data_IF_844647414941
#
_entry.id   IF_844647414941
#
_cell.length_a   1.000
_cell.length_b   1.000
_cell.length_c   1.000
_cell.angle_alpha   90.00
_cell.angle_beta   90.00
_cell.angle_gamma   90.00
#
_symmetry.space_group_name_H-M   'P 1'
#
loop_
_entity.id
_entity.type
_entity.pdbx_description
1 polymer ?
#
# COMPACT_ATOMS: atom_id res chain seq x y z
N UNK A 1 -3.05 -2.34 -9.72
CA UNK A 1 -3.86 -3.83 -9.53
C UNK A 1 -4.18 -4.55 -10.74
N UNK A 2 -3.92 -3.67 -11.74
CA UNK A 2 -4.46 -4.56 -13.23
C UNK A 2 -3.45 -6.08 -13.74
N UNK A 3 -2.63 -5.31 -13.65
CA UNK A 3 -0.88 -6.45 -13.74
C UNK A 3 -1.50 -7.45 -13.11
N UNK A 4 -1.77 -7.70 -11.87
CA UNK A 4 -2.07 -9.10 -10.84
C UNK A 4 -3.03 -9.87 -12.21
N UNK A 5 -4.26 -8.90 -11.80
CA UNK A 5 -5.51 -9.52 -12.40
C UNK A 5 -5.02 -10.10 -13.82
N UNK A 6 -4.17 -9.42 -14.84
CA UNK A 6 -3.68 -10.24 -16.07
C UNK A 6 -3.34 -11.30 -16.32
N UNK A 7 -1.94 -11.28 -14.95
CA UNK A 7 -1.20 -12.64 -14.90
C UNK A 7 -2.37 -13.88 -14.40
N UNK A 8 -3.39 -13.31 -13.62
CA UNK A 8 -3.84 -14.82 -12.99
C UNK A 8 -4.73 -14.90 -14.32
N UNK A 9 -5.01 -13.92 -15.50
CA UNK A 9 -5.96 -13.99 -16.81
C UNK A 9 -5.23 -15.07 -17.52
N UNK A 10 -4.03 -14.72 -17.40
CA UNK A 10 -2.93 -15.69 -18.49
C UNK A 10 -2.61 -17.00 -17.97
N UNK A 11 -3.07 -17.26 -16.90
CA UNK A 11 -2.82 -18.77 -16.08
C UNK A 11 -1.25 -18.24 -15.74
N UNK A 12 -0.58 -17.46 -15.39
CA UNK A 12 1.08 -17.02 -14.84
C UNK A 12 0.88 -17.54 -13.05
N UNK A 13 -0.46 -17.29 -12.75
CA UNK A 13 -0.64 -17.33 -11.36
C UNK A 13 -1.85 -17.69 -10.86
N UNK A 14 -1.76 -18.29 -9.72
CA UNK A 14 -2.99 -18.94 -9.05
C UNK A 14 -4.30 -17.42 -8.57
N UNK A 15 -5.45 -18.09 -8.40
CA UNK A 15 -6.00 -16.96 -8.05
C UNK A 15 -5.83 -16.57 -6.15
N UNK A 16 -5.34 -17.66 -5.55
CA UNK A 16 -4.80 -17.60 -4.40
C UNK A 16 -3.82 -16.47 -4.14
N UNK A 17 -3.00 -16.67 -5.09
CA UNK A 17 -1.65 -15.42 -5.18
C UNK A 17 -2.11 -14.08 -5.66
N UNK A 18 -2.81 -14.19 -6.79
CA UNK A 18 -3.98 -12.65 -7.08
C UNK A 18 -4.54 -12.55 -5.96
N UNK A 19 -5.09 -13.12 -4.99
CA UNK A 19 -5.88 -12.44 -3.59
C UNK A 19 -4.69 -11.87 -2.63
N UNK A 20 -3.91 -12.79 -2.46
CA UNK A 20 -2.58 -12.49 -1.25
C UNK A 20 -1.62 -10.99 -1.89
N UNK A 21 -1.41 -11.31 -3.38
CA UNK A 21 -0.76 -10.22 -3.38
C UNK A 21 -1.06 -8.57 -3.29
N UNK A 22 -2.39 -9.09 -3.62
CA UNK A 22 -3.67 -7.84 -3.44
C UNK A 22 -3.53 -7.05 -2.02
N UNK A 23 -3.81 -8.49 -1.14
CA UNK A 23 -3.78 -8.27 0.39
C UNK A 23 -2.61 -7.35 0.97
N UNK A 24 -1.13 -7.72 0.00
CA UNK A 24 0.27 -7.19 0.52
C UNK A 24 0.27 -5.89 0.33
N UNK A 25 0.30 -5.72 -1.03
CA UNK A 25 -0.13 -4.46 -1.67
C UNK A 25 -0.91 -3.20 -0.72
N UNK A 26 -2.35 -4.04 -0.76
CA UNK A 26 -3.15 -2.99 0.21
C UNK A 26 -2.06 -2.55 1.84
N UNK A 27 -1.69 -3.56 2.75
CA UNK A 27 -1.14 -3.23 3.45
C UNK A 27 0.08 -2.43 3.58
N UNK A 28 1.36 -2.77 2.46
CA UNK A 28 2.05 -1.84 2.19
C UNK A 28 1.89 -0.54 2.20
N UNK A 29 0.79 -0.42 1.08
CA UNK A 29 0.20 1.22 0.86
C UNK A 29 -0.56 1.73 2.31
N UNK A 30 -1.48 1.05 2.90
CA UNK A 30 -1.77 1.72 4.05
C UNK A 30 -0.79 1.94 4.76
N UNK A 31 0.87 1.09 5.20
CA UNK A 31 1.64 1.20 6.37
C UNK A 31 2.25 2.38 5.76
N UNK A 32 2.50 3.21 4.50
CA UNK A 32 3.10 4.11 3.95
C UNK A 32 2.33 5.86 4.30
N UNK A 33 0.96 5.26 4.25
CA UNK A 33 0.11 6.26 4.39
C UNK A 33 -0.08 6.74 5.90
N UNK A 34 0.01 6.35 6.61
CA UNK A 34 0.23 5.88 8.20
C UNK A 34 1.23 6.61 8.30
N UNK A 35 2.85 6.13 7.83
CA UNK A 35 4.15 7.08 7.82
C UNK A 35 4.19 8.70 7.30
N UNK A 36 3.17 8.49 6.12
CA UNK A 36 3.31 9.69 5.83
C UNK A 36 2.51 10.86 6.63
N UNK A 37 1.70 10.29 7.03
CA UNK A 37 0.73 11.04 7.78
C UNK A 37 1.83 11.39 8.86
N UNK A 38 1.88 10.25 9.95
CA UNK A 38 2.68 10.89 11.11
C UNK A 38 3.89 11.92 11.17
N UNK A 39 4.50 11.78 9.68
CA UNK A 39 5.57 12.75 9.18
C UNK A 39 5.44 14.26 8.96
N UNK A 40 4.35 14.01 8.49
CA UNK A 40 3.44 15.66 8.21
C UNK A 40 3.30 15.91 9.42
N UNK A 41 2.65 15.07 10.64
CA UNK A 41 1.66 15.69 11.67
C UNK A 41 2.87 16.24 13.02
N UNK A 42 3.66 15.43 13.08
CA UNK A 42 5.21 16.10 13.57
C UNK A 42 5.65 17.21 12.81
N UNK A 43 5.64 17.07 11.52
CA UNK A 43 6.25 18.58 11.04
C UNK A 43 5.56 19.69 11.56
N UNK A 44 4.38 19.97 11.29
CA UNK A 44 2.71 20.63 11.16
C UNK A 44 3.04 21.04 12.57
N UNK A 45 3.19 20.03 13.69
CA UNK A 45 3.95 20.75 14.88
C UNK A 45 4.94 21.20 15.64
N UNK A 46 6.24 20.59 14.97
CA UNK A 46 7.56 21.12 15.26
C UNK A 46 7.32 22.79 14.36
N UNK A 47 7.03 23.42 13.18
CA UNK A 47 6.37 24.64 12.87
C UNK A 47 5.45 25.33 13.73
N UNK A 48 4.64 24.53 14.52
CA UNK A 48 3.88 25.45 15.26
C UNK A 48 4.03 25.84 16.68
N UNK A 49 5.05 25.34 17.02
CA UNK A 49 6.06 25.41 18.54
C UNK A 49 7.03 26.88 17.70
N UNK A 50 6.46 27.89 18.38
CA UNK A 50 7.62 29.10 18.37
C UNK A 50 7.54 29.76 19.42
#
# INVERSE_FOLDING_TARGET
>A
MNDIKDLAKEKEISEDDERRANDDIQKITDKYIETIDSRLSKKESDLMEV
#
